data_IF_990356621047
#
_entry.id   IF_990356621047
#
_cell.length_a   1.000
_cell.length_b   1.000
_cell.length_c   1.000
_cell.angle_alpha   90.00
_cell.angle_beta   90.00
_cell.angle_gamma   90.00
#
_symmetry.space_group_name_H-M   'P 1'
#
loop_
_entity.id
_entity.type
_entity.pdbx_description
1 polymer ?
#
# COMPACT_ATOMS: atom_id res chain seq x y z
N UNK A 1 77.64 -5.35 34.46
CA UNK A 1 76.63 -6.54 34.93
C UNK A 1 75.46 -6.27 34.38
N UNK A 2 74.57 -6.82 34.37
CA UNK A 2 73.39 -7.47 33.26
C UNK A 2 72.10 -6.04 33.39
N UNK A 3 71.75 -6.02 32.16
CA UNK A 3 69.97 -5.44 31.81
C UNK A 3 69.04 -5.68 32.56
N UNK A 4 67.93 -4.90 32.83
CA UNK A 4 66.38 -5.00 32.55
C UNK A 4 66.30 -4.11 32.32
N UNK A 5 65.68 -3.61 31.19
CA UNK A 5 64.56 -2.91 30.84
C UNK A 5 63.46 -3.37 30.78
N UNK A 6 63.11 -3.02 31.85
CA UNK A 6 61.48 -3.33 31.59
C UNK A 6 60.98 -2.63 30.52
N UNK A 7 60.46 -3.49 29.31
CA UNK A 7 59.57 -2.34 28.00
C UNK A 7 58.25 -2.96 29.03
N UNK A 8 57.56 -1.92 29.10
CA UNK A 8 56.37 -2.16 29.38
C UNK A 8 55.77 -1.99 28.59
N UNK A 9 55.01 -3.63 27.68
CA UNK A 9 54.13 -2.86 26.78
C UNK A 9 52.56 -2.48 27.22
N UNK A 10 52.49 -1.06 26.45
CA UNK A 10 51.37 -0.58 27.21
C UNK A 10 50.02 -1.35 25.73
N UNK A 11 49.33 -1.87 25.90
CA UNK A 11 48.57 -2.49 25.37
C UNK A 11 47.68 -1.74 25.41
N UNK A 12 47.67 -0.35 25.07
CA UNK A 12 46.59 0.56 24.28
C UNK A 12 45.64 -0.17 23.17
N UNK A 13 44.23 -0.52 23.01
CA UNK A 13 43.86 -0.85 21.57
C UNK A 13 44.49 0.40 20.54
N UNK A 14 44.96 0.03 19.35
CA UNK A 14 46.04 0.65 18.79
C UNK A 14 44.31 1.44 17.89
N UNK A 15 44.25 2.88 17.37
CA UNK A 15 43.12 3.59 16.74
C UNK A 15 43.28 2.71 15.43
N UNK A 16 44.06 1.93 14.60
CA UNK A 16 43.63 1.10 13.52
C UNK A 16 42.60 -0.41 14.22
N UNK A 17 42.76 -1.00 15.75
CA UNK A 17 42.08 -1.82 15.67
C UNK A 17 40.73 -1.39 15.95
N UNK A 18 40.63 -0.40 16.62
CA UNK A 18 38.86 0.41 16.60
C UNK A 18 37.78 0.58 15.36
N UNK A 19 39.23 0.89 14.43
CA UNK A 19 38.46 1.12 13.19
C UNK A 19 38.27 0.06 12.31
N UNK A 20 39.00 -1.43 12.50
CA UNK A 20 38.34 -2.42 12.30
C UNK A 20 37.22 -3.27 12.50
N UNK A 21 37.31 -2.65 14.15
CA UNK A 21 36.07 -3.45 14.64
C UNK A 21 34.31 -3.07 14.46
N UNK A 22 34.76 -1.24 14.41
CA UNK A 22 33.38 -0.79 13.89
C UNK A 22 33.23 -1.22 12.32
N UNK A 23 34.30 -1.04 11.42
CA UNK A 23 33.65 -1.54 10.17
C UNK A 23 32.90 -2.86 9.66
N UNK A 24 33.94 -3.97 10.88
CA UNK A 24 32.92 -5.22 10.92
C UNK A 24 31.70 -5.07 11.45
N UNK A 25 31.26 -4.25 12.48
CA UNK A 25 30.16 -3.93 13.62
C UNK A 25 29.21 -2.89 12.02
N UNK A 26 29.70 -2.42 11.39
CA UNK A 26 28.84 -1.63 10.57
C UNK A 26 28.24 -2.57 9.16
N UNK A 27 29.53 -3.54 8.39
CA UNK A 27 29.21 -4.05 7.59
C UNK A 27 28.05 -5.17 8.18
N UNK A 28 27.77 -5.61 9.34
CA UNK A 28 27.13 -6.43 10.25
C UNK A 28 25.77 -5.80 10.44
N UNK A 29 25.52 -4.49 10.51
CA UNK A 29 24.66 -3.97 10.67
C UNK A 29 23.90 -3.76 9.27
N UNK A 30 24.31 -3.45 8.04
CA UNK A 30 24.59 -3.71 6.63
C UNK A 30 23.40 -4.74 6.21
N UNK A 31 24.35 -5.91 6.42
CA UNK A 31 23.56 -7.50 5.98
C UNK A 31 22.61 -7.72 6.49
N UNK A 32 22.42 -7.36 7.91
CA UNK A 32 20.91 -7.27 8.65
C UNK A 32 20.47 -7.05 8.15
N UNK A 33 20.02 -5.40 7.51
CA UNK A 33 19.32 -4.66 6.80
C UNK A 33 18.82 -5.20 5.67
N UNK A 34 19.97 -5.74 4.80
CA UNK A 34 19.75 -6.40 3.47
C UNK A 34 18.72 -7.76 3.67
N UNK A 35 18.91 -8.34 5.23
CA UNK A 35 18.69 -9.91 4.64
C UNK A 35 17.16 -9.53 5.33
N UNK A 36 16.90 -8.59 5.95
CA UNK A 36 15.27 -8.25 6.75
C UNK A 36 14.42 -7.50 5.35
N UNK A 37 15.40 -6.82 4.48
CA UNK A 37 14.21 -5.91 3.18
C UNK A 37 14.32 -7.71 1.96
N UNK A 38 15.23 -8.49 2.04
CA UNK A 38 15.01 -9.66 1.16
C UNK A 38 13.80 -10.66 1.40
N UNK A 39 13.81 -10.99 3.09
CA UNK A 39 12.98 -11.59 3.43
C UNK A 39 11.77 -11.39 3.41
N UNK A 40 11.73 -9.52 3.71
CA UNK A 40 10.15 -8.73 3.43
C UNK A 40 9.45 -8.52 2.45
N UNK A 41 10.59 -8.88 1.11
CA UNK A 41 10.33 -8.70 -0.61
C UNK A 41 9.41 -9.90 -0.47
N UNK A 42 9.63 -10.88 -0.10
CA UNK A 42 9.26 -12.21 -0.31
C UNK A 42 8.09 -12.51 -0.37
N UNK A 43 7.53 -11.66 1.10
CA UNK A 43 6.02 -11.34 1.66
C UNK A 43 4.84 -11.12 0.32
N UNK A 44 5.59 -10.10 -0.73
CA UNK A 44 4.57 -9.50 -2.03
C UNK A 44 5.09 -10.16 -3.24
N UNK A 45 3.61 -10.43 -3.90
CA UNK A 45 4.03 -10.71 -5.29
C UNK A 45 4.68 -11.00 -6.22
N UNK A 46 5.61 -12.00 -6.91
CA UNK A 46 6.71 -11.67 -7.52
C UNK A 46 5.80 -10.75 -9.01
N UNK A 47 6.65 -9.70 -8.85
CA UNK A 47 7.35 -8.40 -10.41
C UNK A 47 5.82 -7.52 -10.02
N UNK A 48 5.78 -7.62 -8.61
CA UNK A 48 5.35 -6.47 -7.71
C UNK A 48 6.23 -5.11 -7.22
N UNK A 49 5.56 -3.78 -8.05
CA UNK A 49 6.85 -3.04 -8.07
C UNK A 49 6.92 -2.67 -6.81
N UNK A 50 6.36 -2.60 -5.36
CA UNK A 50 6.80 -2.64 -3.67
C UNK A 50 8.02 -3.77 -4.01
N UNK A 51 8.32 -4.99 -4.61
CA UNK A 51 8.64 -6.23 -4.22
C UNK A 51 10.16 -5.83 -5.03
N UNK A 52 10.06 -5.61 -5.90
CA UNK A 52 10.68 -4.92 -7.09
C UNK A 52 11.92 -3.75 -6.46
N UNK A 53 11.51 -3.03 -5.52
CA UNK A 53 11.91 -1.85 -4.77
C UNK A 53 12.81 -1.69 -3.80
N UNK A 54 12.43 -3.21 -3.07
CA UNK A 54 12.70 -3.68 -1.44
C UNK A 54 14.29 -4.46 -2.48
N UNK A 55 13.97 -4.95 -3.61
CA UNK A 55 15.40 -6.26 -3.90
C UNK A 55 16.02 -5.29 -4.09
N UNK A 56 16.21 -3.72 -5.30
CA UNK A 56 16.81 -3.24 -5.71
C UNK A 56 17.72 -2.28 -4.48
N UNK A 57 16.68 -1.94 -3.47
CA UNK A 57 17.46 -1.57 -2.08
C UNK A 57 18.11 -1.99 -1.43
N UNK A 58 17.77 -3.69 -1.21
CA UNK A 58 18.58 -4.29 -0.71
C UNK A 58 20.38 -4.72 -1.25
N UNK A 59 20.06 -4.88 -2.81
CA UNK A 59 20.81 -5.05 -3.77
C UNK A 59 21.84 -3.62 -3.56
N UNK A 60 21.52 -2.41 -3.53
CA UNK A 60 22.14 -1.10 -3.15
C UNK A 60 22.66 -1.05 -2.29
N UNK A 61 22.77 -1.48 -1.40
CA UNK A 61 23.23 -1.63 0.21
C UNK A 61 24.74 -1.93 -0.19
N UNK A 62 24.97 -0.56 1.04
CA UNK A 62 27.34 -1.42 0.54
C UNK A 62 27.31 -1.10 2.40
N UNK A 63 28.22 -2.33 2.45
CA UNK A 63 28.66 -2.84 3.57
C UNK A 63 30.02 -2.07 4.14
N UNK A 64 30.31 -1.06 3.23
CA UNK A 64 31.20 0.03 3.62
C UNK A 64 30.91 1.41 3.85
N UNK A 65 29.62 1.35 3.67
CA UNK A 65 28.78 3.05 4.23
C UNK A 65 27.65 2.30 4.83
N UNK A 66 27.62 1.90 6.20
CA UNK A 66 26.58 2.14 6.86
C UNK A 66 25.38 3.46 6.88
N UNK A 67 26.41 4.55 6.58
CA UNK A 67 25.21 5.52 6.69
C UNK A 67 24.47 6.25 5.70
N UNK A 68 25.32 5.65 4.47
CA UNK A 68 24.68 5.99 3.34
C UNK A 68 23.48 4.60 3.24
N UNK A 69 23.88 3.46 3.64
CA UNK A 69 22.78 2.48 3.63
C UNK A 69 21.18 2.64 4.02
N UNK A 70 21.96 3.83 5.40
CA UNK A 70 20.56 4.05 6.24
C UNK A 70 20.00 5.28 5.46
N UNK A 71 21.05 5.77 4.72
CA UNK A 71 20.16 6.99 4.05
C UNK A 71 18.88 6.71 3.11
N UNK A 72 19.82 5.72 2.15
CA UNK A 72 18.70 4.88 1.19
C UNK A 72 17.73 4.27 1.52
N UNK A 73 17.63 3.44 2.65
CA UNK A 73 17.00 2.61 3.59
C UNK A 73 15.70 3.92 3.84
N UNK A 74 15.75 5.14 4.49
CA UNK A 74 15.20 6.62 5.01
C UNK A 74 14.56 7.18 3.50
N UNK A 75 15.19 7.17 2.46
CA UNK A 75 14.78 7.96 1.02
C UNK A 75 13.24 6.91 0.63
N UNK A 76 13.91 5.53 0.52
CA UNK A 76 12.70 4.83 0.22
C UNK A 76 11.57 4.56 1.20
N UNK A 77 11.62 4.97 2.34
CA UNK A 77 10.39 4.74 3.87
C UNK A 77 9.84 6.15 3.08
N UNK A 78 10.37 6.93 2.88
CA UNK A 78 9.93 8.23 2.68
C UNK A 78 8.68 8.41 1.71
N UNK A 79 9.29 7.98 0.49
CA UNK A 79 8.82 7.56 -0.51
C UNK A 79 7.53 6.72 -0.79
N UNK A 80 7.47 5.72 0.02
CA UNK A 80 6.54 4.84 0.24
C UNK A 80 5.37 5.09 1.14
N UNK A 81 6.09 6.42 2.18
CA UNK A 81 4.41 7.13 3.18
C UNK A 81 3.88 7.68 2.66
N UNK A 82 4.79 8.42 1.50
CA UNK A 82 4.10 9.55 0.47
C UNK A 82 2.75 8.84 -0.21
N UNK A 83 3.67 7.87 -0.75
CA UNK A 83 2.55 7.19 -1.62
C UNK A 83 1.12 6.65 -0.88
N UNK A 84 1.46 6.26 0.44
CA UNK A 84 0.20 5.90 1.38
C UNK A 84 -0.77 7.11 1.67
N UNK A 85 -0.38 8.38 1.51
CA UNK A 85 -0.94 9.68 1.73
C UNK A 85 -1.81 9.52 3.06
N UNK A 86 -2.49 10.40 3.00
CA UNK A 86 -3.69 10.58 4.22
C UNK A 86 -4.73 9.64 4.40
N UNK A 87 -5.44 9.20 4.95
CA UNK A 87 -6.84 8.63 5.23
C UNK A 87 -7.19 7.63 4.23
N UNK A 88 -5.20 6.60 4.61
CA UNK A 88 -6.45 5.02 3.62
C UNK A 88 -6.88 4.21 4.50
N UNK A 89 -6.90 4.31 6.02
CA UNK A 89 -7.52 3.22 5.96
C UNK A 89 -9.33 3.80 6.14
N UNK A 90 -9.37 5.14 6.18
CA UNK A 90 -11.12 5.67 6.56
C UNK A 90 -10.93 5.58 4.75
N UNK A 91 -10.25 5.57 3.30
CA UNK A 91 -10.73 4.99 2.07
C UNK A 91 -11.18 3.36 2.20
N UNK A 92 -10.28 2.76 2.60
CA UNK A 92 -10.24 1.07 2.83
C UNK A 92 -11.64 1.03 3.51
N UNK A 93 -12.06 1.73 4.86
CA UNK A 93 -13.26 1.37 5.67
C UNK A 93 -14.13 1.99 4.54
N UNK A 94 -14.68 2.74 3.54
CA UNK A 94 -15.93 2.97 2.97
C UNK A 94 -15.93 2.65 1.55
N UNK A 95 -14.53 1.87 1.21
CA UNK A 95 -15.01 0.15 -0.40
C UNK A 95 -15.12 -0.37 0.74
N UNK A 96 -14.90 -1.09 1.89
CA UNK A 96 -15.57 -2.31 2.21
C UNK A 96 -16.98 -1.95 2.77
N UNK A 97 -17.32 -0.54 3.00
CA UNK A 97 -18.84 -0.23 3.58
C UNK A 97 -19.63 -0.56 2.43
N UNK A 98 -18.93 -0.38 0.84
CA UNK A 98 -19.76 -0.25 -0.16
C UNK A 98 -20.04 -1.57 -0.61
N UNK A 99 -18.49 -2.53 -0.39
CA UNK A 99 -18.93 -3.87 -0.65
C UNK A 99 -19.83 -4.69 -0.01
N UNK A 100 -19.49 -4.35 1.45
CA UNK A 100 -20.71 -5.45 2.43
C UNK A 100 -22.33 -4.97 2.04
N UNK A 101 -22.39 -3.38 1.81
CA UNK A 101 -23.89 -2.99 1.46
C UNK A 101 -24.58 -3.40 0.09
N UNK A 102 -23.45 -3.87 -0.76
CA UNK A 102 -24.00 -4.18 -2.34
C UNK A 102 -23.71 -5.81 -1.79
N UNK A 103 -23.40 -6.44 -1.18
CA UNK A 103 -23.49 -8.05 -1.00
C UNK A 103 -25.14 -8.45 -0.26
N UNK A 104 -25.07 -7.24 0.77
CA UNK A 104 -26.33 -7.73 1.73
C UNK A 104 -27.60 -7.41 0.76
N UNK A 105 -27.49 -6.60 0.03
CA UNK A 105 -28.48 -6.31 -0.90
C UNK A 105 -27.97 -6.23 -2.46
N UNK A 106 -28.22 -6.95 -3.43
CA UNK A 106 -27.24 -6.76 -4.54
C UNK A 106 -27.78 -6.32 -5.43
N UNK A 107 -27.32 -5.11 -6.60
CA UNK A 107 -27.94 -4.41 -7.42
C UNK A 107 -28.73 -5.06 -8.35
N UNK A 108 -29.56 -4.76 -8.91
CA UNK A 108 -30.69 -5.63 -9.85
C UNK A 108 -30.10 -5.89 -11.28
N UNK A 109 -29.69 -7.50 -11.18
CA UNK A 109 -29.18 -7.39 -12.69
C UNK A 109 -27.58 -8.17 -11.99
N UNK A 110 -27.27 -7.92 -10.99
CA UNK A 110 -26.27 -8.40 -10.07
C UNK A 110 -26.93 -9.54 -9.14
N UNK A 111 -25.27 -10.03 -8.86
CA UNK A 111 -24.94 -11.64 -7.91
C UNK A 111 -23.93 -11.28 -6.76
N UNK A 112 -24.41 -11.34 -5.32
CA UNK A 112 -24.00 -11.19 -3.87
C UNK A 112 -22.01 -11.56 -4.37
N UNK A 113 -22.25 -12.32 -5.09
CA UNK A 113 -20.99 -12.67 -5.32
C UNK A 113 -19.84 -12.00 -5.85
N UNK A 114 -20.23 -11.10 -6.83
CA UNK A 114 -20.14 -9.61 -7.32
C UNK A 114 -19.35 -8.73 -6.70
N UNK A 115 -18.17 -8.45 -7.17
CA UNK A 115 -17.55 -6.82 -6.69
C UNK A 115 -18.41 -6.05 -6.85
N UNK A 116 -18.20 -4.55 -5.77
CA UNK A 116 -19.23 -3.67 -6.03
C UNK A 116 -19.17 -2.95 -7.56
N UNK A 117 -18.02 -3.06 -8.45
CA UNK A 117 -18.08 -2.28 -9.67
C UNK A 117 -18.59 -3.72 -10.66
N UNK A 118 -18.31 -4.96 -10.53
CA UNK A 118 -19.27 -5.58 -11.43
C UNK A 118 -20.52 -5.68 -11.32
N UNK A 119 -20.97 -5.16 -10.02
CA UNK A 119 -22.20 -5.02 -9.82
C UNK A 119 -23.38 -4.08 -10.51
N UNK A 120 -22.42 -2.70 -10.29
CA UNK A 120 -22.45 -1.52 -11.16
C UNK A 120 -22.89 -1.85 -12.59
N UNK A 121 -21.77 -2.51 -13.29
CA UNK A 121 -21.83 -2.90 -14.88
C UNK A 121 -23.06 -3.59 -14.89
N UNK A 122 -23.18 -4.57 -14.57
CA UNK A 122 -24.40 -5.53 -14.21
C UNK A 122 -25.51 -4.89 -14.20
N UNK A 123 -26.28 -3.98 -13.28
CA UNK A 123 -27.21 -2.87 -12.80
C UNK A 123 -27.36 -2.17 -14.25
N UNK A 124 -26.22 -1.62 -15.32
CA UNK A 124 -26.12 -0.66 -16.31
C UNK A 124 -26.40 -1.95 -17.40
N UNK A 125 -26.23 -2.80 -17.68
CA UNK A 125 -26.27 -4.04 -18.85
C UNK A 125 -28.44 -4.59 -18.48
N UNK A 126 -28.52 -4.02 -17.09
CA UNK A 126 -29.97 -4.27 -16.86
C UNK A 126 -30.87 -3.53 -17.27
N UNK A 127 -30.52 -2.15 -17.34
CA UNK A 127 -30.76 -0.61 -17.22
C UNK A 127 -32.21 -0.63 -18.22
N UNK A 128 -31.82 -1.37 -19.68
CA UNK A 128 -33.09 -0.78 -20.67
C UNK A 128 -34.28 -1.78 -20.24
N UNK A 129 -33.91 -3.35 -19.28
CA UNK A 129 -35.65 -3.95 -18.59
C UNK A 129 -35.84 -3.24 -17.55
N UNK A 130 -35.23 -2.91 -16.89
CA UNK A 130 -36.09 -2.00 -15.33
C UNK A 130 -37.39 -1.33 -15.78
N UNK A 131 -37.84 -1.65 -14.99
CA UNK A 131 -39.40 -1.20 -14.69
C UNK A 131 -38.97 0.50 -14.20
N UNK A 132 -39.87 1.69 -14.09
CA UNK A 132 -39.38 2.73 -13.92
C UNK A 132 -39.56 2.88 -12.25
N UNK A 133 -40.32 2.15 -11.26
CA UNK A 133 -40.23 2.04 -9.96
C UNK A 133 -38.38 1.28 -9.98
N UNK A 134 -38.12 0.34 -10.69
CA UNK A 134 -36.86 -0.22 -10.22
C UNK A 134 -35.66 0.65 -10.48
N UNK A 135 -35.71 1.81 -11.18
CA UNK A 135 -34.74 2.99 -11.75
C UNK A 135 -35.25 3.57 -10.22
N UNK A 136 -36.32 4.05 -9.67
CA UNK A 136 -36.58 4.89 -8.72
C UNK A 136 -35.83 4.34 -7.34
N UNK A 137 -35.90 3.27 -7.32
CA UNK A 137 -35.39 2.47 -5.97
C UNK A 137 -33.31 2.81 -6.51
N UNK A 138 -33.61 2.19 -7.53
CA UNK A 138 -32.03 2.16 -7.76
C UNK A 138 -31.28 3.67 -8.01
N UNK A 139 -31.65 4.32 -7.99
CA UNK A 139 -31.54 6.38 -7.98
C UNK A 139 -31.52 6.46 -6.19
N UNK A 140 -32.68 6.19 -5.93
CA UNK A 140 -32.46 6.38 -4.18
C UNK A 140 -31.17 5.57 -3.51
N UNK A 141 -31.20 4.25 -4.18
CA UNK A 141 -30.31 3.34 -3.29
C UNK A 141 -28.81 4.59 -3.54
N UNK A 142 -28.31 4.19 -5.10
CA UNK A 142 -27.29 4.80 -5.08
C UNK A 142 -26.83 6.38 -4.40
N UNK A 143 -27.77 7.17 -4.56
CA UNK A 143 -27.72 8.37 -3.81
C UNK A 143 -26.94 8.43 -2.18
N UNK A 144 -27.88 7.37 -1.61
CA UNK A 144 -27.45 6.56 0.17
C UNK A 144 -26.30 6.36 -0.16
N UNK A 145 -25.39 5.06 -0.84
CA UNK A 145 -24.27 4.76 -1.12
C UNK A 145 -23.72 5.92 -1.38
N UNK A 146 -23.43 7.12 -2.23
CA UNK A 146 -22.62 7.93 -2.16
C UNK A 146 -22.54 8.85 -1.29
N UNK A 147 -23.69 8.65 -0.92
CA UNK A 147 -23.38 9.88 0.94
C UNK A 147 -22.07 9.34 1.89
N UNK A 148 -21.96 7.64 1.99
CA UNK A 148 -21.32 7.01 2.58
C UNK A 148 -19.60 6.94 1.99
N UNK A 149 -19.73 7.02 1.14
CA UNK A 149 -18.42 7.18 0.32
C UNK A 149 -17.33 8.81 0.45
N UNK A 150 -17.50 9.69 1.94
CA UNK A 150 -16.70 10.71 2.38
C UNK A 150 -15.57 10.29 1.87
N UNK A 151 -14.77 9.16 1.93
CA UNK A 151 -13.74 9.27 2.17
C UNK A 151 -13.26 8.55 0.62
N UNK A 152 -13.73 8.52 -0.38
CA UNK A 152 -13.35 8.37 -2.14
C UNK A 152 -14.45 9.18 -2.64
N UNK A 153 -14.33 10.93 -2.73
CA UNK A 153 -15.09 11.52 -3.26
C UNK A 153 -15.29 11.44 -5.07
N UNK A 154 -14.19 10.82 -5.44
CA UNK A 154 -14.91 10.83 -7.28
C UNK A 154 -15.83 9.04 -7.44
N UNK A 155 -15.81 8.19 -6.56
CA UNK A 155 -16.71 7.45 -6.42
C UNK A 155 -17.58 7.82 -5.75
N UNK A 156 -17.93 8.70 -5.03
CA UNK A 156 -18.99 9.67 -4.59
C UNK A 156 -20.10 10.08 -5.68
N UNK A 157 -19.27 10.86 -6.42
CA UNK A 157 -19.91 11.68 -7.55
C UNK A 157 -20.53 10.86 -8.90
N UNK A 158 -19.58 9.56 -9.52
CA UNK A 158 -19.75 8.91 -9.95
C UNK A 158 -20.64 8.25 -9.66
N UNK A 159 -21.13 7.70 -8.55
CA UNK A 159 -22.69 7.10 -7.68
C UNK A 159 -23.70 7.66 -7.77
N UNK A 160 -23.19 9.15 -7.65
CA UNK A 160 -24.62 10.52 -7.79
C UNK A 160 -25.15 10.55 -9.06
N UNK A 161 -23.97 10.86 -10.26
CA UNK A 161 -24.19 10.81 -11.39
C UNK A 161 -25.25 9.64 -12.00
N UNK A 162 -24.94 8.28 -11.70
CA UNK A 162 -25.55 7.26 -11.78
C UNK A 162 -27.21 7.28 -11.08
N UNK A 163 -27.20 7.88 -9.95
CA UNK A 163 -28.08 8.18 -9.19
C UNK A 163 -28.93 9.01 -10.26
N UNK A 164 -28.70 10.37 -10.75
CA UNK A 164 -29.50 11.25 -11.78
C UNK A 164 -29.77 10.24 -13.07
N UNK A 165 -29.08 9.90 -13.57
CA UNK A 165 -29.38 9.29 -14.69
C UNK A 165 -30.43 7.99 -13.88
N UNK A 166 -30.19 7.03 -13.28
CA UNK A 166 -31.15 6.74 -12.90
C UNK A 166 -32.87 7.13 -12.64
N UNK A 167 -33.25 8.11 -12.27
CA UNK A 167 -33.79 9.30 -12.05
C UNK A 167 -34.70 9.67 -13.42
N UNK A 168 -33.60 9.85 -14.37
CA UNK A 168 -34.38 10.39 -16.20
C UNK A 168 -34.88 9.26 -16.42
N UNK A 169 -34.91 8.45 -16.14
CA UNK A 169 -35.57 7.37 -17.08
C UNK A 169 -34.70 6.97 -18.49
N UNK A 170 -33.84 7.70 -18.65
CA UNK A 170 -33.32 6.96 -20.20
C UNK A 170 -32.61 5.78 -19.57
N UNK A 171 -32.35 4.74 -20.32
CA UNK A 171 -31.66 3.76 -20.11
C UNK A 171 -30.31 3.63 -20.66
N UNK A 172 -29.76 4.39 -21.86
CA UNK A 172 -28.67 4.61 -22.65
C UNK A 172 -27.93 5.41 -21.35
N UNK A 173 -28.59 6.61 -20.88
CA UNK A 173 -27.70 7.66 -19.69
C UNK A 173 -27.32 6.57 -18.57
N UNK A 174 -28.54 6.09 -17.92
CA UNK A 174 -28.14 4.94 -16.97
C UNK A 174 -27.14 4.27 -17.24
N UNK A 175 -27.15 3.35 -18.11
CA UNK A 175 -25.87 2.52 -18.48
C UNK A 175 -24.83 3.14 -18.49
N UNK A 176 -24.39 4.11 -19.13
CA UNK A 176 -23.74 5.04 -19.17
C UNK A 176 -22.50 5.33 -18.09
N UNK A 177 -23.89 5.89 -16.68
CA UNK A 177 -23.33 6.48 -15.87
C UNK A 177 -23.05 5.10 -14.68
N UNK A 178 -23.49 4.06 -15.30
CA UNK A 178 -23.33 2.55 -14.31
C UNK A 178 -22.06 2.41 -14.39
N UNK A 179 -21.92 2.50 -15.85
CA UNK A 179 -20.18 2.30 -16.07
C UNK A 179 -19.39 2.83 -15.70
N UNK A 180 -19.46 4.11 -15.80
CA UNK A 180 -18.79 5.26 -15.17
C UNK A 180 -18.32 5.12 -13.63
N UNK A 181 -19.17 4.66 -13.09
CA UNK A 181 -19.35 4.46 -11.47
C UNK A 181 -18.49 3.30 -11.41
N UNK A 182 -19.10 2.18 -12.30
CA UNK A 182 -17.65 0.97 -12.01
C UNK A 182 -16.23 0.99 -12.66
N UNK A 183 -15.86 1.93 -13.14
CA UNK A 183 -14.36 2.39 -13.67
C UNK A 183 -14.67 3.11 -12.05
N UNK A 184 -14.99 3.79 -11.68
CA UNK A 184 -14.13 4.56 -10.25
C UNK A 184 -14.53 3.85 -9.88
N UNK A 185 -14.81 2.98 -8.78
CA UNK A 185 -15.10 2.10 -8.18
C UNK A 185 -13.82 1.02 -8.27
N UNK A 186 -13.22 0.42 -9.21
CA UNK A 186 -11.99 -0.28 -9.68
C UNK A 186 -10.94 0.42 -9.93
N UNK A 187 -11.04 1.98 -10.25
CA UNK A 187 -10.03 2.54 -9.79
C UNK A 187 -9.40 2.80 -8.34
N UNK A 188 -10.37 3.60 -7.61
CA UNK A 188 -10.36 3.27 -6.45
C UNK A 188 -10.16 2.10 -5.84
N UNK A 189 -10.64 0.78 -5.84
CA UNK A 189 -9.74 -0.61 -5.83
C UNK A 189 -8.46 -0.08 -5.83
N UNK A 190 -7.85 -0.49 -7.10
CA UNK A 190 -6.74 -0.41 -7.24
C UNK A 190 -5.47 0.63 -6.89
N UNK A 191 -5.83 1.62 -6.91
CA UNK A 191 -5.29 2.65 -6.08
C UNK A 191 -5.03 2.52 -4.53
N UNK A 192 -6.36 1.80 -4.05
CA UNK A 192 -6.08 1.40 -2.22
C UNK A 192 -5.20 0.55 -1.94
N UNK A 193 -4.92 -1.00 -2.75
CA UNK A 193 -3.95 -1.80 -3.29
C UNK A 193 -2.63 -1.04 -3.08
N UNK A 194 -2.37 -0.36 -4.26
CA UNK A 194 -0.91 0.10 -4.25
C UNK A 194 -0.37 0.81 -2.76
N UNK A 195 -1.69 1.77 -2.20
CA UNK A 195 -1.43 2.30 -1.44
C UNK A 195 -0.93 1.28 -0.03
N UNK A 196 -2.04 0.36 -0.26
CA UNK A 196 -1.76 -0.56 0.91
C UNK A 196 -0.51 -1.53 1.09
N UNK A 197 0.16 -1.51 -0.76
CA UNK A 197 1.67 -1.95 -0.91
C UNK A 197 2.47 -1.49 0.14
N UNK A 198 2.42 -0.23 -0.18
CA UNK A 198 3.27 0.82 -0.36
C UNK A 198 3.20 1.09 1.63
N UNK A 199 2.19 1.19 2.50
CA UNK A 199 2.58 0.97 3.84
C UNK A 199 3.47 -0.16 4.22
N UNK A 200 2.96 -1.46 3.56
CA UNK A 200 3.63 -2.76 4.36
C UNK A 200 5.33 -2.76 3.83
N UNK A 201 5.74 -2.11 2.71
CA UNK A 201 7.19 -1.86 2.04
C UNK A 201 7.29 -0.74 3.34
N UNK A 202 6.69 0.36 3.40
CA UNK A 202 7.51 1.46 4.37
C UNK A 202 7.84 0.58 5.90
N UNK A 203 6.94 -0.21 6.50
CA UNK A 203 6.97 -0.90 7.23
C UNK A 203 8.08 -2.10 7.15
N UNK A 204 8.36 -2.57 6.09
CA UNK A 204 9.47 -3.18 5.82
C UNK A 204 10.76 -2.50 6.01
N UNK A 205 10.99 -1.30 4.99
CA UNK A 205 12.19 -0.36 5.53
C UNK A 205 12.56 0.13 6.71
N UNK A 206 11.34 0.31 7.80
CA UNK A 206 11.14 0.61 9.17
C UNK A 206 11.63 -0.70 9.76
N UNK A 207 11.78 -2.02 9.64
CA UNK A 207 12.02 -2.57 10.07
C UNK A 207 13.61 -3.13 9.52
N UNK A 208 14.08 -2.89 8.75
CA UNK A 208 15.35 -3.04 7.94
C UNK A 208 16.26 -1.97 9.04
N UNK A 209 15.76 -0.95 8.94
CA UNK A 209 16.60 0.12 10.12
C UNK A 209 16.41 -0.12 11.33
N UNK A 210 15.89 -0.39 11.91
CA UNK A 210 15.70 -0.97 13.19
C UNK A 210 16.55 -2.56 13.64
N UNK A 211 16.81 -2.68 12.53
CA UNK A 211 17.70 -4.16 12.83
C UNK A 211 19.51 -3.63 12.33
N UNK A 212 19.21 -3.25 11.51
CA UNK A 212 20.68 -2.25 11.55
C UNK A 212 21.34 -1.42 13.05
N UNK A 213 20.25 -0.93 13.63
CA UNK A 213 20.52 -0.22 14.67
C UNK A 213 20.79 -1.20 15.97
N UNK A 214 20.22 -2.27 16.21
CA UNK A 214 19.92 -3.25 17.19
C UNK A 214 20.98 -4.87 16.98
N UNK A 215 21.88 -4.68 17.47
CA UNK A 215 23.02 -5.88 17.06
C UNK A 215 22.25 -7.40 17.38
N UNK A 216 21.33 -7.61 18.36
CA UNK A 216 21.06 -8.72 19.26
C UNK A 216 19.54 -9.10 19.15
N UNK A 217 19.12 -9.23 17.88
CA UNK A 217 17.98 -9.93 17.55
C UNK A 217 17.70 -10.49 16.25
N UNK A 218 18.88 -11.81 15.87
CA UNK A 218 18.73 -12.27 15.23
C UNK A 218 19.04 -13.72 15.58
#
# INVERSE_FOLDING_TARGET
>A
MLVVAAVALMLGESPADRHRVQAAEDAAAVERARGVLEERAEAFPEGSETRERLEELAASLDARSLEDSLEAIAALEAELNATVGRGLDSAMAATDGLNASLQAQPLPGANPSQSAAEQLAAAGAAAASMSADERAELAERLERLAATQVAAPEVAAALRDAAAAAASGDPSAMSGALGAASEAVASNTESLATRAAARAGASATSAARAAAANPAQG
#
